data_IF_235882450562
#
_entry.id   IF_235882450562
#
_cell.length_a   1.000
_cell.length_b   1.000
_cell.length_c   1.000
_cell.angle_alpha   90.00
_cell.angle_beta   90.00
_cell.angle_gamma   90.00
#
_symmetry.space_group_name_H-M   'P 1'
#
loop_
_entity.id
_entity.type
_entity.pdbx_description
1 polymer ?
#
# COMPACT_ATOMS: atom_id res chain seq x y z
N UNK A 1 7.85 0.41 4.79
CA UNK A 1 7.90 1.81 4.74
C UNK A 1 8.33 3.03 3.78
N UNK A 2 7.88 3.72 3.79
CA UNK A 2 7.85 5.16 3.03
C UNK A 2 9.23 5.55 2.67
N UNK A 3 9.97 4.99 3.26
CA UNK A 3 11.43 5.34 2.34
C UNK A 3 11.65 4.40 1.72
N UNK A 4 11.34 3.09 1.77
CA UNK A 4 11.58 2.12 0.74
C UNK A 4 10.97 2.36 -0.13
N UNK A 5 9.73 2.53 -0.54
CA UNK A 5 8.71 3.38 -1.80
C UNK A 5 9.94 4.38 -2.07
N UNK A 6 9.81 5.47 -2.00
CA UNK A 6 10.58 6.19 -2.04
C UNK A 6 11.80 6.38 -2.82
N UNK A 7 13.08 5.49 -2.22
CA UNK A 7 13.88 5.05 -2.41
C UNK A 7 13.96 4.34 -4.37
N UNK A 8 13.56 3.51 -3.81
CA UNK A 8 12.75 2.85 -5.39
C UNK A 8 12.42 3.68 -6.47
N UNK A 9 11.60 4.57 -6.14
CA UNK A 9 11.37 5.25 -7.48
C UNK A 9 12.33 6.40 -7.25
N UNK A 10 13.23 7.06 -6.36
CA UNK A 10 14.23 7.62 -6.53
C UNK A 10 15.34 6.61 -7.48
N UNK A 11 15.60 5.66 -7.40
CA UNK A 11 16.38 4.72 -7.88
C UNK A 11 16.05 4.78 -9.76
N UNK A 12 14.66 4.71 -9.67
CA UNK A 12 14.12 4.79 -11.00
C UNK A 12 14.46 6.47 -11.71
N UNK A 13 14.52 7.02 -11.07
CA UNK A 13 14.93 8.73 -11.67
C UNK A 13 16.25 8.74 -11.65
N UNK A 14 17.02 8.10 -11.00
CA UNK A 14 18.28 8.21 -11.43
C UNK A 14 18.85 7.03 -12.69
N UNK A 15 18.66 6.25 -13.04
CA UNK A 15 18.44 5.08 -14.09
C UNK A 15 17.81 6.27 -15.12
N UNK A 16 17.57 7.05 -14.98
CA UNK A 16 16.87 7.48 -16.64
C UNK A 16 17.55 8.92 -16.88
N UNK A 17 18.17 9.49 -15.54
CA UNK A 17 19.35 10.58 -15.95
C UNK A 17 20.66 9.78 -16.23
N UNK A 18 21.00 8.71 -15.76
CA UNK A 18 22.07 7.60 -16.01
C UNK A 18 23.44 7.57 -15.29
N UNK A 19 22.47 8.12 -14.08
CA UNK A 19 23.48 7.98 -12.43
C UNK A 19 23.01 6.40 -12.43
N UNK A 20 24.03 5.70 -12.97
CA UNK A 20 23.44 3.90 -12.59
C UNK A 20 24.60 3.35 -10.81
N UNK A 21 25.16 4.33 -10.76
CA UNK A 21 26.21 4.28 -8.76
C UNK A 21 24.66 4.69 -8.29
N UNK A 22 24.48 5.77 -8.30
CA UNK A 22 23.41 6.43 -7.58
C UNK A 22 22.28 5.27 -7.26
N UNK A 23 21.36 4.82 -8.35
CA UNK A 23 20.45 4.35 -8.66
C UNK A 23 20.77 3.14 -7.58
N UNK A 24 21.80 2.16 -7.73
CA UNK A 24 22.58 1.01 -6.65
C UNK A 24 22.57 1.56 -5.36
N UNK A 25 22.83 2.67 -4.93
CA UNK A 25 23.05 3.11 -3.85
C UNK A 25 21.31 3.23 -3.44
N UNK A 26 20.42 4.07 -3.81
CA UNK A 26 18.79 3.90 -3.48
C UNK A 26 18.44 2.40 -3.27
N UNK A 27 18.60 1.83 -4.12
CA UNK A 27 18.02 0.33 -4.86
C UNK A 27 18.85 -0.36 -3.26
N UNK A 28 19.99 -0.72 -3.41
CA UNK A 28 20.38 -1.28 -1.80
C UNK A 28 19.78 -0.20 -0.43
N UNK A 29 19.71 0.49 -0.54
CA UNK A 29 19.39 0.92 0.71
C UNK A 29 17.69 0.64 0.89
N UNK A 30 16.89 0.76 -0.20
CA UNK A 30 15.45 0.39 -0.29
C UNK A 30 15.35 -0.66 0.58
N UNK A 31 16.42 -2.00 -0.03
CA UNK A 31 16.23 -3.35 0.19
C UNK A 31 16.22 -3.43 1.95
N UNK A 32 17.45 -2.77 2.06
CA UNK A 32 17.12 -2.76 3.87
C UNK A 32 16.23 -1.88 4.79
N UNK A 33 15.83 -1.08 4.22
CA UNK A 33 14.30 -0.60 4.48
C UNK A 33 13.57 -1.53 4.35
N UNK A 34 13.31 -2.33 3.50
CA UNK A 34 12.57 -3.04 3.84
C UNK A 34 12.47 -4.60 5.01
N UNK A 35 13.76 -4.77 5.35
CA UNK A 35 14.22 -5.42 6.48
C UNK A 35 13.95 -4.53 7.83
N UNK A 36 14.18 -3.66 8.15
CA UNK A 36 13.50 -2.46 8.91
C UNK A 36 12.15 -2.54 9.41
N UNK A 37 10.93 -2.54 7.98
CA UNK A 37 9.81 -2.49 8.22
C UNK A 37 9.54 -3.56 8.48
N UNK A 38 9.75 -5.10 8.27
CA UNK A 38 9.28 -6.19 8.14
C UNK A 38 9.69 -6.71 9.72
N UNK A 39 10.69 -6.27 10.52
CA UNK A 39 10.99 -5.92 12.06
C UNK A 39 10.03 -5.50 12.92
N UNK A 40 9.46 -4.58 12.57
CA UNK A 40 8.21 -3.63 13.27
C UNK A 40 7.63 -4.66 13.02
N UNK A 41 6.73 -4.92 11.65
CA UNK A 41 6.09 -5.95 11.77
C UNK A 41 5.95 -7.03 12.45
N UNK A 42 7.25 -7.73 12.72
CA UNK A 42 6.95 -9.09 13.57
C UNK A 42 6.48 -8.49 15.20
N UNK A 43 7.15 -7.78 15.55
CA UNK A 43 6.48 -7.29 16.83
C UNK A 43 5.18 -6.79 16.81
N UNK A 44 4.47 -6.33 16.00
CA UNK A 44 3.06 -5.39 15.93
C UNK A 44 2.31 -6.76 15.89
N UNK A 45 3.04 -7.86 15.69
CA UNK A 45 1.53 -9.31 15.58
C UNK A 45 1.13 -9.84 17.21
N UNK A 46 1.87 -9.14 17.59
CA UNK A 46 1.19 -8.76 19.26
C UNK A 46 0.36 -7.80 19.69
N UNK A 47 0.30 -7.13 19.08
CA UNK A 47 -1.04 -5.96 19.68
C UNK A 47 -2.02 -5.89 17.85
N UNK A 48 -1.84 -6.59 16.82
CA UNK A 48 -2.38 -6.27 15.40
C UNK A 48 -1.99 -5.12 14.62
N UNK A 49 -2.86 -4.86 13.81
CA UNK A 49 -2.10 -4.09 12.75
C UNK A 49 -3.16 -2.37 13.31
N UNK A 50 -2.34 -1.44 13.22
CA UNK A 50 -2.46 0.18 13.61
C UNK A 50 -3.23 0.61 12.81
N UNK A 51 -3.57 0.20 11.26
CA UNK A 51 -3.95 0.73 10.34
C UNK A 51 -5.37 0.46 10.18
N UNK A 52 -5.74 -0.65 10.62
CA UNK A 52 -6.94 -1.46 10.27
C UNK A 52 -7.73 -1.95 11.27
N UNK A 53 -7.20 -1.94 12.69
CA UNK A 53 -7.90 -2.61 13.73
C UNK A 53 -7.65 -4.00 13.68
N UNK A 54 -7.20 -4.83 12.98
CA UNK A 54 -7.19 -6.06 12.75
C UNK A 54 -5.68 -6.78 13.00
N UNK A 55 -6.20 -8.23 13.40
CA UNK A 55 -4.59 -8.73 13.95
C UNK A 55 -3.89 -8.94 12.82
N UNK A 56 -2.38 -9.29 12.99
CA UNK A 56 -1.41 -9.77 12.12
C UNK A 56 -1.09 -10.76 12.13
N UNK A 57 -0.78 -11.81 11.53
CA UNK A 57 0.45 -12.84 11.76
C UNK A 57 0.11 -13.88 10.94
N UNK A 58 -1.14 -14.85 11.08
CA UNK A 58 -1.52 -15.62 10.55
C UNK A 58 -2.12 -15.36 9.20
N UNK A 59 -1.85 -16.47 8.14
CA UNK A 59 -2.25 -15.34 6.64
C UNK A 59 -3.72 -15.21 6.34
N UNK A 60 -4.53 -15.89 7.36
CA UNK A 60 -5.78 -15.37 7.53
C UNK A 60 -6.50 -13.93 8.02
N UNK A 61 -5.51 -13.78 9.17
CA UNK A 61 -5.66 -12.07 9.70
C UNK A 61 -4.97 -11.62 8.69
N UNK A 62 -4.13 -12.03 8.76
CA UNK A 62 -3.24 -10.75 7.14
C UNK A 62 -4.23 -10.22 5.64
N UNK A 63 -5.14 -11.36 5.53
CA UNK A 63 -6.04 -11.45 4.68
C UNK A 63 -7.29 -10.27 5.49
N UNK A 64 -7.81 -10.27 6.49
CA UNK A 64 -8.33 -9.70 7.15
C UNK A 64 -8.41 -8.17 6.97
N UNK A 65 -6.87 -8.13 7.89
CA UNK A 65 -6.63 -6.71 7.73
C UNK A 65 -6.45 -6.46 6.02
N UNK A 66 -5.88 -6.70 5.08
CA UNK A 66 -5.82 -6.40 3.52
C UNK A 66 -7.76 -6.37 3.24
N UNK A 67 -8.43 -7.08 3.60
CA UNK A 67 -9.89 -6.83 3.15
C UNK A 67 -10.44 -5.21 4.05
N UNK A 68 -10.00 -5.42 5.27
CA UNK A 68 -10.19 -3.80 5.91
C UNK A 68 -9.96 -2.53 5.20
N UNK A 69 -8.47 -2.56 5.15
CA UNK A 69 -7.71 -1.42 4.42
C UNK A 69 -7.96 -1.26 2.68
N UNK A 70 -8.31 -2.27 2.36
CA UNK A 70 -8.84 -2.03 0.95
C UNK A 70 -10.01 -1.52 0.85
N UNK A 71 -11.07 -2.18 1.71
CA UNK A 71 -12.38 -1.58 1.61
C UNK A 71 -12.79 -0.47 2.12
N UNK A 72 -11.79 0.33 3.14
CA UNK A 72 -11.76 2.17 3.70
C UNK A 72 -11.12 2.68 2.46
N UNK A 73 -9.93 2.08 1.56
CA UNK A 73 -9.50 3.10 0.45
C UNK A 73 -10.90 2.89 -0.76
N UNK A 74 -11.10 2.11 -1.00
CA UNK A 74 -12.16 2.32 -1.97
C UNK A 74 -13.88 2.80 -1.82
N UNK A 75 -14.33 2.79 -0.15
CA UNK A 75 -15.53 3.08 0.06
C UNK A 75 -15.22 4.41 0.58
N UNK A 76 -14.18 5.10 1.23
CA UNK A 76 -13.81 6.30 1.90
C UNK A 76 -12.70 7.25 1.17
N UNK A 77 -11.84 6.91 1.47
CA UNK A 77 -10.40 7.52 1.46
C UNK A 77 -10.12 8.21 -0.24
N UNK A 78 -10.18 7.14 -1.25
CA UNK A 78 -10.17 7.50 -2.23
C UNK A 78 -11.36 8.01 -3.16
N UNK A 79 -12.52 8.05 -2.65
CA UNK A 79 -13.32 8.87 -3.02
C UNK A 79 -13.92 10.36 -2.48
N UNK A 80 -13.34 10.35 -1.26
CA UNK A 80 -13.01 11.73 -0.58
C UNK A 80 -11.98 12.15 -1.01
N UNK A 81 -11.03 12.33 -1.33
CA UNK A 81 -9.82 12.68 -1.90
C UNK A 81 -10.32 13.33 -3.34
N UNK A 82 -10.57 11.89 -4.14
CA UNK A 82 -10.83 12.77 -5.56
C UNK A 82 -12.53 13.80 -5.62
N UNK A 83 -13.14 13.54 -4.61
CA UNK A 83 -14.29 14.91 -4.62
C UNK A 83 -13.53 16.13 -3.83
N UNK A 84 -12.39 16.60 -2.95
CA UNK A 84 -11.89 17.16 -2.52
C UNK A 84 -10.62 17.91 -3.70
N UNK A 85 -10.16 16.81 -4.54
CA UNK A 85 -9.30 17.52 -5.63
C UNK A 85 -10.14 18.03 -6.80
N UNK A 86 -11.38 17.56 -7.30
CA UNK A 86 -12.41 18.09 -7.75
C UNK A 86 -12.81 19.61 -7.39
N UNK A 87 -13.15 19.46 -5.68
CA UNK A 87 -13.06 21.12 -5.82
C UNK A 87 -12.48 21.55 -5.41
N UNK A 88 -11.04 21.62 -5.54
CA UNK A 88 -10.32 22.12 -5.91
C UNK A 88 -9.35 23.02 -6.90
N UNK A 89 -9.98 22.34 -8.07
CA UNK A 89 -9.77 22.51 -9.65
C UNK A 89 -8.63 21.41 -10.10
N UNK A 90 -8.58 20.18 -9.26
CA UNK A 90 -7.38 19.02 -9.88
C UNK A 90 -8.07 17.99 -10.72
N UNK A 91 -8.29 18.27 -11.82
CA UNK A 91 -9.83 17.03 -12.34
C UNK A 91 -8.62 16.24 -12.50
N UNK A 92 -7.61 16.19 -13.31
CA UNK A 92 -6.56 14.57 -13.16
C UNK A 92 -6.26 13.53 -12.07
N UNK A 93 -6.08 14.55 -11.29
CA UNK A 93 -5.78 13.90 -9.71
C UNK A 93 -7.22 13.54 -9.13
N UNK A 94 -8.57 14.08 -9.38
CA UNK A 94 -9.42 13.33 -8.96
C UNK A 94 -10.05 11.92 -10.08
N UNK A 95 -9.62 12.08 -11.18
CA UNK A 95 -10.13 10.70 -12.16
C UNK A 95 -8.88 9.76 -11.76
N UNK A 96 -7.87 10.06 -11.06
CA UNK A 96 -6.34 8.96 -10.79
C UNK A 96 -7.40 8.34 -9.50
N UNK A 97 -7.67 8.91 -8.55
CA UNK A 97 -8.52 8.49 -7.38
C UNK A 97 -9.49 7.56 -7.61
N UNK A 98 -10.35 8.28 -8.43
CA UNK A 98 -11.57 7.22 -8.94
C UNK A 98 -11.23 6.03 -9.46
N UNK A 99 -9.88 6.18 -9.71
CA UNK A 99 -9.55 4.94 -10.89
C UNK A 99 -8.97 3.60 -9.38
N UNK A 100 -8.19 4.79 -8.52
CA UNK A 100 -7.14 4.02 -7.59
C UNK A 100 -8.64 3.26 -6.87
N UNK A 101 -9.25 4.20 -6.54
CA UNK A 101 -11.02 3.34 -5.86
C UNK A 101 -11.63 1.97 -6.60
N UNK A 102 -11.71 1.60 -7.79
CA UNK A 102 -12.05 0.60 -8.32
C UNK A 102 -10.71 -0.15 -8.53
N UNK A 103 -9.87 0.10 -8.08
CA UNK A 103 -8.48 -0.96 -8.28
C UNK A 103 -8.70 -1.54 -6.58
N UNK A 104 -8.99 -0.83 -5.77
CA UNK A 104 -8.72 -1.40 -4.38
C UNK A 104 -10.43 -1.97 -4.07
N UNK A 105 -11.50 -1.99 -4.96
CA UNK A 105 -12.50 -2.85 -4.57
C UNK A 105 -12.06 -4.10 -5.29
N UNK A 106 -11.62 -3.83 -6.63
CA UNK A 106 -10.96 -5.38 -7.07
C UNK A 106 -9.55 -5.95 -5.88
N UNK A 107 -9.37 -5.62 -5.58
CA UNK A 107 -7.82 -5.88 -4.48
C UNK A 107 -9.11 -6.27 -3.09
N UNK A 108 -9.64 -5.96 -2.76
CA UNK A 108 -10.84 -6.21 -1.50
C UNK A 108 -11.39 -7.33 -2.31
N UNK A 109 -12.21 -7.76 -3.09
CA UNK A 109 -12.72 -8.20 -3.27
C UNK A 109 -11.96 -10.16 -3.83
N UNK A 110 -10.51 -9.63 -4.38
CA UNK A 110 -9.55 -10.53 -4.61
C UNK A 110 -9.11 -11.27 -2.78
N UNK A 111 -8.83 -10.32 -2.38
CA UNK A 111 -8.73 -10.44 -0.87
C UNK A 111 -9.58 -11.59 -0.17
N UNK A 112 -10.85 -11.34 0.02
CA UNK A 112 -12.20 -11.99 0.33
C UNK A 112 -12.27 -13.26 0.03
N UNK A 113 -11.94 -13.58 -1.57
CA UNK A 113 -12.33 -14.86 -1.99
C UNK A 113 -10.90 -15.82 -1.27
N UNK A 114 -10.04 -14.99 -1.19
CA UNK A 114 -9.00 -15.93 -0.99
C UNK A 114 -9.03 -16.36 0.62
N UNK A 115 -9.62 -15.34 1.36
CA UNK A 115 -10.14 -15.73 2.58
C UNK A 115 -11.09 -16.81 2.96
N UNK A 116 -12.28 -16.48 2.17
CA UNK A 116 -13.79 -17.56 2.21
C UNK A 116 -13.15 -19.04 1.50
N UNK A 117 -11.73 -19.55 0.82
CA UNK A 117 -11.59 -20.45 0.14
C UNK A 117 -10.35 -20.87 1.36
N UNK A 118 -10.24 -20.52 2.72
CA UNK A 118 -9.17 -21.16 3.78
C UNK A 118 -9.80 -21.68 4.59
N UNK A 119 -11.40 -21.33 4.45
CA UNK A 119 -12.47 -21.78 5.53
C UNK A 119 -12.75 -23.35 5.04
N UNK A 120 -13.13 -23.27 3.76
CA UNK A 120 -13.46 -24.69 3.10
C UNK A 120 -13.08 -25.66 3.14
#
# INVERSE_FOLDING_TARGET
SQANRRYLYFAQKADIEGYNDVATVFRSTAEGETGHAHGHLEFMEAVGDPATGEPIGATSDNLKSAVAGETHEYTDMYPSMAREAREEGFDEIADWFETLAKAEKSHAGRFQKALDSMDA
#
